data_IF_402378236948
#
_entry.id   IF_402378236948
#
_cell.length_a   1.000
_cell.length_b   1.000
_cell.length_c   1.000
_cell.angle_alpha   90.00
_cell.angle_beta   90.00
_cell.angle_gamma   90.00
#
_symmetry.space_group_name_H-M   'P 1'
#
loop_
_entity.id
_entity.type
_entity.pdbx_description
1 polymer ?
#
# COMPACT_ATOMS: atom_id res chain seq x y z
N UNK A 1 3.40 -9.83 -30.05
CA UNK A 1 4.59 -9.94 -29.95
C UNK A 1 5.54 -9.46 -29.30
N UNK A 2 5.69 -8.39 -28.95
CA UNK A 2 6.42 -7.24 -28.19
C UNK A 2 6.13 -7.43 -26.63
N UNK A 3 4.88 -7.20 -26.25
CA UNK A 3 4.02 -7.30 -24.86
C UNK A 3 4.31 -8.85 -24.72
N UNK A 4 4.03 -9.47 -25.48
CA UNK A 4 4.67 -10.94 -24.73
C UNK A 4 6.27 -11.38 -24.24
N UNK A 5 7.14 -10.75 -25.34
CA UNK A 5 8.20 -10.89 -24.75
C UNK A 5 8.91 -9.79 -24.03
N UNK A 6 8.18 -8.52 -23.56
CA UNK A 6 8.34 -7.68 -22.45
C UNK A 6 7.55 -8.20 -20.85
N UNK A 7 6.72 -9.20 -21.17
CA UNK A 7 6.16 -9.79 -20.16
C UNK A 7 6.88 -11.31 -19.62
N UNK A 8 7.25 -12.63 -20.39
CA UNK A 8 8.77 -12.71 -20.56
C UNK A 8 9.73 -12.23 -19.55
N UNK A 9 10.82 -11.43 -20.25
CA UNK A 9 11.22 -10.19 -19.57
C UNK A 9 11.61 -10.53 -18.31
N UNK A 10 9.75 -9.94 -17.72
CA UNK A 10 9.28 -9.53 -16.56
C UNK A 10 9.28 -10.56 -15.16
N UNK A 11 9.29 -11.59 -15.99
CA UNK A 11 8.95 -12.95 -15.43
C UNK A 11 10.58 -13.04 -15.00
N UNK A 12 11.36 -13.25 -16.18
CA UNK A 12 13.01 -13.25 -16.20
C UNK A 12 13.59 -12.66 -15.03
N UNK A 13 13.12 -11.37 -15.05
CA UNK A 13 14.20 -10.57 -14.32
C UNK A 13 13.66 -10.89 -12.41
N UNK A 14 11.99 -11.15 -12.33
CA UNK A 14 11.52 -11.57 -11.53
C UNK A 14 11.78 -12.43 -10.52
N UNK A 15 11.84 -13.63 -11.42
CA UNK A 15 12.71 -14.67 -10.90
C UNK A 15 14.37 -14.76 -10.45
N UNK A 16 14.60 -14.28 -11.16
CA UNK A 16 16.36 -13.80 -10.58
C UNK A 16 16.26 -12.81 -9.41
N UNK A 17 15.37 -11.57 -9.82
CA UNK A 17 15.20 -10.62 -8.51
C UNK A 17 15.26 -11.46 -7.23
N UNK A 18 14.08 -12.29 -7.22
CA UNK A 18 13.48 -13.33 -6.25
C UNK A 18 14.70 -14.12 -5.34
N UNK A 19 15.40 -14.73 -6.69
CA UNK A 19 16.39 -15.45 -6.07
C UNK A 19 17.67 -15.44 -5.41
N UNK A 20 17.88 -13.87 -6.11
CA UNK A 20 19.35 -12.80 -5.88
C UNK A 20 19.04 -12.58 -3.79
N UNK A 21 17.47 -12.14 -4.13
CA UNK A 21 17.23 -11.44 -2.54
C UNK A 21 17.53 -12.56 -1.35
N UNK A 22 17.30 -14.02 -1.91
CA UNK A 22 17.18 -14.84 -1.06
C UNK A 22 18.69 -15.44 -0.43
N UNK A 23 19.20 -15.23 -1.21
CA UNK A 23 20.93 -16.23 -1.19
C UNK A 23 21.86 -15.31 -0.26
N UNK A 24 22.10 -14.41 0.35
CA UNK A 24 23.23 -13.49 0.72
C UNK A 24 22.70 -13.02 1.92
N UNK A 25 23.50 -13.59 3.18
CA UNK A 25 23.27 -13.14 4.32
C UNK A 25 24.25 -12.61 4.86
N UNK A 26 25.35 -11.77 4.18
CA UNK A 26 26.43 -10.80 3.93
C UNK A 26 25.48 -9.42 3.73
N UNK A 27 25.18 -8.34 4.86
CA UNK A 27 24.76 -7.45 4.92
C UNK A 27 25.80 -6.02 4.67
N UNK A 28 25.16 -5.43 3.31
CA UNK A 28 26.02 -4.03 2.30
C UNK A 28 25.04 -3.09 2.51
N UNK A 29 25.39 -1.94 2.61
CA UNK A 29 23.75 -0.96 2.21
C UNK A 29 23.65 -1.37 0.70
N UNK A 30 23.98 -1.83 -0.28
CA UNK A 30 23.51 -2.11 -1.68
C UNK A 30 22.41 -3.19 -1.23
N UNK A 31 22.62 -4.13 -0.25
CA UNK A 31 21.57 -4.94 0.31
C UNK A 31 20.21 -4.75 0.62
N UNK A 32 20.02 -3.51 0.94
CA UNK A 32 19.17 -2.89 1.27
C UNK A 32 18.52 -2.24 0.70
N UNK A 33 19.21 -1.54 -0.76
CA UNK A 33 18.51 -1.10 -2.29
C UNK A 33 17.67 -2.57 -2.64
N UNK A 34 18.15 -3.26 -2.77
CA UNK A 34 17.15 -4.91 -3.21
C UNK A 34 16.17 -5.08 -2.23
N UNK A 35 15.75 -4.88 -1.24
CA UNK A 35 14.95 -5.35 -0.23
C UNK A 35 13.99 -3.91 -0.67
N UNK A 36 14.63 -2.69 -0.36
CA UNK A 36 13.16 -1.15 -0.64
C UNK A 36 12.77 -1.55 -1.82
N UNK A 37 12.94 -2.05 -2.95
CA UNK A 37 12.70 -2.62 -4.22
C UNK A 37 13.38 -1.54 -5.29
N UNK A 38 13.68 -0.23 -5.00
CA UNK A 38 14.13 0.80 -5.14
C UNK A 38 15.01 0.32 -6.93
N UNK A 39 15.75 -0.54 -6.49
CA UNK A 39 16.78 -1.19 -8.15
C UNK A 39 15.48 -1.29 -8.80
N UNK A 40 14.52 -2.14 -8.45
CA UNK A 40 13.37 -2.91 -9.98
C UNK A 40 12.76 -1.51 -10.37
N UNK A 41 12.44 -0.13 -9.48
CA UNK A 41 11.97 0.73 -9.84
C UNK A 41 13.23 1.48 -10.60
N UNK A 42 14.14 1.92 -10.48
CA UNK A 42 15.25 2.28 -11.14
C UNK A 42 15.27 1.55 -13.31
N UNK A 43 15.58 0.26 -12.61
CA UNK A 43 15.13 -0.59 -13.61
C UNK A 43 14.04 -0.55 -14.68
N UNK A 44 12.81 -0.40 -14.38
CA UNK A 44 11.51 0.17 -14.71
C UNK A 44 11.97 1.24 -15.53
N UNK A 45 12.29 2.40 -15.17
CA UNK A 45 12.66 3.55 -15.57
C UNK A 45 13.72 3.40 -16.71
N UNK A 46 14.81 2.76 -16.95
CA UNK A 46 15.33 2.11 -17.72
C UNK A 46 14.55 1.16 -18.60
N UNK A 47 13.77 0.47 -18.32
CA UNK A 47 12.83 -0.19 -19.44
C UNK A 47 12.04 0.93 -20.12
N UNK A 48 11.53 1.78 -19.47
CA UNK A 48 10.13 2.61 -19.51
C UNK A 48 10.77 3.27 -20.91
N UNK A 49 9.72 3.98 -21.56
CA UNK A 49 9.43 5.27 -22.59
C UNK A 49 10.87 5.53 -22.55
N UNK A 50 11.86 6.53 -21.43
CA UNK A 50 12.90 7.11 -21.39
C UNK A 50 14.37 6.61 -21.42
N UNK A 51 13.98 5.26 -21.56
CA UNK A 51 15.01 4.67 -21.99
C UNK A 51 15.23 3.67 -22.86
N UNK A 52 15.24 2.40 -22.71
CA UNK A 52 15.19 1.29 -23.56
C UNK A 52 13.78 1.33 -24.68
N UNK A 53 12.92 1.91 -24.25
CA UNK A 53 11.68 1.66 -24.78
C UNK A 53 11.22 0.44 -24.84
N UNK A 54 11.81 -0.61 -24.00
CA UNK A 54 11.21 -1.50 -24.05
C UNK A 54 9.63 -2.18 -23.83
N UNK A 55 9.47 -1.29 -22.35
CA UNK A 55 8.28 -1.05 -22.22
C UNK A 55 7.25 0.37 -22.27
N UNK A 56 7.01 0.52 -24.18
CA UNK A 56 6.29 1.27 -24.56
C UNK A 56 4.88 1.45 -23.99
N UNK A 57 4.22 2.72 -23.82
CA UNK A 57 3.14 3.17 -23.45
C UNK A 57 2.49 1.97 -23.84
N UNK A 58 2.06 1.89 -25.28
CA UNK A 58 1.28 0.88 -26.02
C UNK A 58 1.31 -0.81 -25.34
N UNK A 59 2.60 -1.02 -24.60
CA UNK A 59 2.88 -2.12 -24.22
C UNK A 59 2.33 -2.20 -22.46
N UNK A 60 2.44 -1.56 -22.19
CA UNK A 60 2.25 -1.10 -20.70
C UNK A 60 0.76 -1.30 -20.65
N UNK A 61 -0.16 -0.29 -21.77
CA UNK A 61 -1.66 -0.81 -21.69
C UNK A 61 -2.09 -2.55 -21.79
N UNK A 62 -1.19 -3.51 -22.66
CA UNK A 62 -1.39 -4.80 -22.77
C UNK A 62 -1.14 -5.14 -21.38
N UNK A 63 0.17 -4.38 -20.75
CA UNK A 63 0.12 -4.84 -19.61
C UNK A 63 -0.66 -4.35 -18.39
N UNK A 64 -1.80 -3.67 -18.55
CA UNK A 64 -2.50 -2.84 -17.11
C UNK A 64 -3.08 -4.47 -16.37
N UNK A 65 -3.84 -5.20 -16.81
CA UNK A 65 -4.42 -6.53 -16.31
C UNK A 65 -3.07 -6.65 -15.30
N UNK A 66 -2.19 -7.03 -15.17
CA UNK A 66 -1.02 -7.36 -14.41
C UNK A 66 -0.68 -6.04 -13.45
N UNK A 67 -0.86 -5.15 -13.71
CA UNK A 67 -1.12 -3.84 -12.90
C UNK A 67 -2.16 -4.47 -11.65
N UNK A 68 -3.26 -4.25 -12.05
CA UNK A 68 -4.44 -4.38 -11.10
C UNK A 68 -3.92 -5.30 -10.71
N UNK A 69 -4.27 -6.35 -11.34
CA UNK A 69 -3.59 -8.14 -10.28
C UNK A 69 -2.93 -7.98 -8.90
N UNK A 70 -1.51 -7.18 -9.51
CA UNK A 70 -0.92 -6.60 -8.53
C UNK A 70 -1.38 -5.89 -7.42
N UNK A 71 -1.77 -4.94 -7.99
CA UNK A 71 -2.98 -4.09 -6.70
C UNK A 71 -3.52 -4.76 -6.06
N UNK A 72 -4.60 -5.48 -6.46
CA UNK A 72 -5.23 -6.21 -6.10
C UNK A 72 -4.93 -7.50 -4.90
N UNK A 73 -3.37 -7.80 -5.08
CA UNK A 73 -3.19 -8.82 -4.40
C UNK A 73 -2.48 -8.02 -3.37
N UNK A 74 -1.68 -6.80 -3.36
CA UNK A 74 -1.16 -6.17 -2.60
C UNK A 74 -2.11 -5.77 -1.25
N UNK A 75 -2.89 -5.32 -1.68
CA UNK A 75 -4.86 -4.97 -1.18
C UNK A 75 -4.87 -6.00 -0.11
N UNK A 76 -4.91 -6.90 -0.85
CA UNK A 76 -5.54 -8.14 -0.38
C UNK A 76 -4.46 -9.25 0.94
N UNK A 77 -3.70 -8.51 0.64
CA UNK A 77 -2.28 -9.30 1.43
C UNK A 77 -2.42 -7.83 2.57
N UNK A 78 -2.59 -6.82 2.66
CA UNK A 78 -2.03 -5.65 3.38
C UNK A 78 -3.81 -6.02 4.39
N UNK A 79 -4.85 -6.33 4.08
CA UNK A 79 -6.02 -6.56 4.73
C UNK A 79 -5.91 -7.70 5.25
N UNK A 80 -5.76 -9.13 4.72
CA UNK A 80 -5.31 -10.04 5.77
C UNK A 80 -5.05 -9.96 6.95
N UNK A 81 -3.62 -9.17 7.26
CA UNK A 81 -3.29 -8.53 8.38
C UNK A 81 -4.03 -8.48 9.41
N UNK A 82 -5.57 -8.33 8.93
CA UNK A 82 -6.44 -7.15 10.20
C UNK A 82 -7.37 -8.54 10.80
N UNK A 83 -6.54 -9.66 11.08
CA UNK A 83 -7.48 -10.51 11.91
C UNK A 83 -8.08 -10.16 13.70
N UNK A 84 -9.31 -9.87 13.58
CA UNK A 84 -10.08 -9.34 14.76
C UNK A 84 -9.17 -10.10 16.27
N UNK A 85 -9.48 -11.49 16.42
CA UNK A 85 -8.42 -11.93 17.46
C UNK A 85 -7.39 -11.20 17.66
N UNK A 86 -6.14 -11.08 16.91
CA UNK A 86 -4.79 -10.77 16.87
C UNK A 86 -5.12 -8.85 17.28
N UNK A 87 -5.93 -8.20 16.62
CA UNK A 87 -6.25 -6.69 16.90
C UNK A 87 -6.83 -6.11 18.38
N UNK A 88 -7.81 -7.19 18.97
CA UNK A 88 -8.14 -7.73 20.15
C UNK A 88 -7.51 -7.51 21.62
N UNK A 89 -5.66 -8.10 21.30
CA UNK A 89 -5.11 -8.40 21.92
C UNK A 89 -4.19 -7.11 22.67
N UNK A 90 -4.40 -6.19 21.59
CA UNK A 90 -3.72 -5.11 21.79
C UNK A 90 -5.06 -4.59 22.68
N UNK A 91 -4.56 -3.38 23.51
CA UNK A 91 -5.46 -2.12 24.11
C UNK A 91 -6.31 -1.20 23.19
N UNK A 92 -7.13 -1.05 23.48
CA UNK A 92 -8.08 0.11 21.97
C UNK A 92 -7.41 1.16 22.29
N UNK A 93 -6.37 1.59 23.31
CA UNK A 93 -5.40 2.49 23.37
C UNK A 93 -4.65 2.99 22.48
N UNK A 94 -4.14 1.94 21.71
CA UNK A 94 -3.30 1.73 20.69
C UNK A 94 -4.26 2.08 18.93
N UNK A 95 -5.19 1.42 19.57
CA UNK A 95 -5.92 2.11 17.69
C UNK A 95 -6.25 3.59 17.60
N UNK A 96 -6.90 4.08 18.95
CA UNK A 96 -6.66 5.39 18.96
C UNK A 96 -5.76 6.06 18.68
N UNK A 97 -4.32 6.08 19.83
CA UNK A 97 -3.47 6.35 19.39
C UNK A 97 -2.55 6.37 17.72
N UNK A 98 -2.99 5.06 17.25
CA UNK A 98 -2.76 4.90 15.71
C UNK A 98 -3.78 6.21 14.99
N UNK A 99 -5.17 6.50 15.18
CA UNK A 99 -5.95 7.04 14.70
C UNK A 99 -5.50 8.62 14.87
N UNK A 100 -5.29 9.02 15.86
CA UNK A 100 -4.87 10.61 16.42
C UNK A 100 -3.94 10.68 15.47
N UNK A 101 -2.54 9.94 15.68
CA UNK A 101 -1.68 10.33 15.06
C UNK A 101 -1.78 10.41 13.59
N UNK A 102 -2.49 9.37 13.03
CA UNK A 102 -2.69 9.87 11.50
C UNK A 102 -3.40 11.27 11.12
N UNK A 103 -4.60 11.53 12.03
CA UNK A 103 -4.95 12.77 11.77
C UNK A 103 -4.03 13.86 12.00
N UNK A 104 -3.20 14.05 12.98
CA UNK A 104 -2.40 15.18 12.95
C UNK A 104 -1.27 15.04 12.16
N UNK A 105 -0.77 14.06 11.48
CA UNK A 105 0.16 13.83 10.23
C UNK A 105 -0.56 14.19 9.46
N UNK A 106 -1.77 13.82 8.85
CA UNK A 106 -2.46 14.43 7.94
C UNK A 106 -2.90 16.07 7.82
N UNK A 107 -3.56 16.26 8.85
CA UNK A 107 -3.14 17.79 8.95
C UNK A 107 -1.94 18.78 8.88
N UNK A 108 -0.67 17.89 9.26
CA UNK A 108 -0.03 18.82 9.65
C UNK A 108 1.14 19.10 8.15
N UNK A 109 0.85 17.67 7.50
CA UNK A 109 1.65 17.84 6.15
C UNK A 109 0.75 18.11 4.63
N UNK A 110 -0.21 17.77 5.18
CA UNK A 110 -1.57 18.87 4.08
C UNK A 110 -1.43 20.17 4.28
N UNK A 111 -1.19 21.09 5.81
CA UNK A 111 -0.99 21.96 5.70
C UNK A 111 -0.02 22.76 5.15
N UNK A 112 1.19 21.99 5.31
CA UNK A 112 2.36 22.54 4.32
C UNK A 112 2.63 22.37 2.83
N UNK A 113 2.12 21.32 3.14
CA UNK A 113 2.07 20.84 0.95
C UNK A 113 0.88 21.74 0.41
N UNK A 114 -0.64 21.71 1.02
CA UNK A 114 -1.36 22.87 0.83
C UNK A 114 -0.39 24.78 0.41
N UNK A 115 0.38 25.09 1.95
CA UNK A 115 0.99 26.24 1.33
C UNK A 115 2.13 26.52 0.39
N UNK A 116 2.96 24.94 0.19
CA UNK A 116 3.96 24.94 -0.76
C UNK A 116 3.14 24.77 -2.11
N UNK A 117 2.76 24.27 -2.65
CA UNK A 117 1.47 23.84 -3.61
C UNK A 117 1.09 25.25 -4.48
N UNK A 118 0.38 26.11 -3.33
CA UNK A 118 -0.42 27.55 -3.52
C UNK A 118 0.70 28.55 -4.33
N UNK A 119 1.83 28.79 -3.02
CA UNK A 119 2.89 29.79 -3.07
C UNK A 119 3.79 29.19 -3.99
N UNK A 120 4.04 27.81 -4.17
CA UNK A 120 5.92 27.94 -5.00
C UNK A 120 5.09 27.73 -6.18
N UNK A 121 4.32 26.74 -6.63
CA UNK A 121 3.67 26.32 -8.28
C UNK A 121 2.61 26.88 -8.11
N UNK A 122 1.89 27.63 -7.67
CA UNK A 122 0.95 28.85 -8.11
C UNK A 122 -0.28 28.40 -8.53
N UNK A 123 -0.88 26.86 -7.53
CA UNK A 123 -2.48 25.92 -8.24
C UNK A 123 -3.27 27.15 -7.60
N UNK A 124 -4.14 26.53 -8.21
CA UNK A 124 -5.46 27.28 -7.92
C UNK A 124 -6.05 26.70 -6.63
N UNK A 125 -7.13 27.67 -5.66
CA UNK A 125 -7.53 26.90 -4.05
C UNK A 125 -8.21 25.40 -4.33
N UNK A 126 -8.95 25.34 -5.01
CA UNK A 126 -9.59 23.68 -4.99
C UNK A 126 -9.07 22.66 -5.49
N UNK A 127 -7.77 23.00 -6.44
CA UNK A 127 -6.30 21.97 -7.14
C UNK A 127 -5.33 21.52 -5.80
N UNK A 128 -4.96 22.84 -4.92
CA UNK A 128 -3.68 22.81 -4.03
C UNK A 128 -4.48 22.11 -2.88
N UNK A 129 -5.75 21.91 -2.34
CA UNK A 129 -6.13 21.54 -2.00
C UNK A 129 -6.64 20.14 -1.99
N UNK A 130 -6.84 19.35 -3.25
CA UNK A 130 -6.87 18.21 -3.58
C UNK A 130 -5.91 17.53 -3.47
N UNK A 131 -5.03 18.16 -4.21
CA UNK A 131 -3.36 17.86 -4.32
C UNK A 131 -2.40 17.31 -2.73
N UNK A 132 -2.86 18.34 -2.02
CA UNK A 132 -2.29 18.45 -0.60
C UNK A 132 -3.03 17.42 0.07
N UNK A 133 -4.19 17.46 -0.10
CA UNK A 133 -4.71 15.94 0.89
C UNK A 133 -4.29 14.86 0.28
N UNK A 134 -4.49 14.99 -1.15
CA UNK A 134 -3.75 13.27 -1.57
C UNK A 134 -1.97 13.12 -1.32
N UNK A 135 -1.29 13.79 -1.09
CA UNK A 135 0.02 14.00 -1.14
C UNK A 135 0.13 13.19 0.64
N UNK A 136 -0.52 14.11 1.63
CA UNK A 136 -0.69 14.18 2.54
C UNK A 136 -0.81 12.17 3.30
N UNK A 137 -2.17 12.03 2.54
CA UNK A 137 -2.43 10.42 2.45
C UNK A 137 -1.74 9.71 2.25
N UNK A 138 -0.65 10.26 0.72
CA UNK A 138 -0.12 9.05 0.24
C UNK A 138 1.68 9.13 1.17
N UNK A 139 1.33 10.13 2.07
CA UNK A 139 2.82 10.14 2.79
C UNK A 139 2.95 9.79 4.14
N UNK A 140 1.65 9.28 4.57
CA UNK A 140 1.25 8.60 5.73
C UNK A 140 1.40 6.77 5.60
N UNK A 141 1.23 7.02 4.35
CA UNK A 141 1.29 5.29 4.31
C UNK A 141 3.21 5.16 4.28
N UNK A 142 3.06 3.80 4.88
CA UNK A 142 4.38 2.74 5.42
C UNK A 142 4.47 1.97 5.39
N UNK A 143 5.25 1.04 5.47
CA UNK A 143 5.47 -0.52 4.70
C UNK A 143 5.74 -1.11 6.07
N UNK A 144 5.02 -2.01 6.61
CA UNK A 144 5.72 -2.60 7.65
C UNK A 144 6.27 -4.14 7.41
N UNK A 145 6.66 -4.47 6.07
CA UNK A 145 7.29 -5.11 5.19
C UNK A 145 8.77 -4.69 5.46
N UNK A 146 9.25 -3.26 5.43
CA UNK A 146 10.35 -2.62 5.25
C UNK A 146 11.17 -2.60 6.55
N UNK A 147 10.09 -2.27 7.76
CA UNK A 147 10.35 -2.08 8.96
C UNK A 147 10.31 -3.52 9.64
N UNK A 148 10.37 -4.40 9.25
CA UNK A 148 10.58 -6.12 9.75
C UNK A 148 11.93 -6.56 8.81
N UNK A 149 12.05 -6.10 7.78
CA UNK A 149 13.75 -5.90 7.65
C UNK A 149 14.30 -5.12 8.26
N UNK A 150 14.22 -4.18 9.03
CA UNK A 150 15.04 -3.47 9.63
C UNK A 150 14.99 -3.71 11.52
N UNK A 151 13.73 -4.25 11.54
CA UNK A 151 13.89 -5.08 13.04
C UNK A 151 14.39 -6.64 12.99
N UNK A 152 14.28 -6.81 11.94
CA UNK A 152 15.47 -8.46 12.18
C UNK A 152 16.73 -8.03 12.28
N UNK A 153 17.44 -6.59 12.16
CA UNK A 153 18.48 -6.14 12.10
C UNK A 153 18.92 -6.09 13.87
N UNK A 154 18.06 -5.65 14.61
CA UNK A 154 17.96 -5.49 15.99
C UNK A 154 17.97 -6.77 17.07
N UNK A 155 18.95 -7.49 17.49
CA UNK A 155 19.38 -8.46 18.44
C UNK A 155 17.77 -8.88 19.08
N UNK A 156 17.28 -8.18 19.71
CA UNK A 156 16.15 -8.62 20.29
C UNK A 156 14.73 -8.16 19.83
N UNK A 157 13.84 -9.18 19.94
CA UNK A 157 12.10 -8.91 19.22
C UNK A 157 11.57 -8.63 20.41
N UNK A 158 11.68 -7.93 20.89
CA UNK A 158 11.10 -7.18 21.99
C UNK A 158 9.97 -6.71 21.74
N UNK A 159 9.06 -6.55 22.87
CA UNK A 159 7.33 -5.81 22.82
C UNK A 159 7.36 -4.39 22.01
N UNK A 160 8.25 -4.05 22.01
CA UNK A 160 8.32 -2.39 21.19
C UNK A 160 8.12 -2.98 20.05
N UNK A 161 8.73 -4.58 19.09
CA UNK A 161 8.97 -4.57 17.93
C UNK A 161 7.64 -5.06 17.46
N UNK A 162 7.07 -5.70 17.95
CA UNK A 162 5.44 -5.75 17.61
C UNK A 162 4.93 -4.80 17.90
N UNK A 163 4.99 -3.91 18.49
CA UNK A 163 3.90 -2.46 18.73
C UNK A 163 4.43 -1.66 17.83
N UNK A 164 5.44 -1.56 17.09
CA UNK A 164 6.29 -0.51 15.50
C UNK A 164 4.85 -1.01 14.72
N UNK A 165 5.11 -2.47 14.67
CA UNK A 165 4.84 -3.13 13.25
C UNK A 165 3.00 -2.84 13.35
N UNK A 166 2.35 -3.03 14.51
CA UNK A 166 1.11 -3.06 14.53
C UNK A 166 0.39 -1.34 14.38
N UNK A 167 1.31 -0.12 14.88
CA UNK A 167 0.87 0.72 14.61
C UNK A 167 1.16 1.41 13.42
N UNK A 168 2.29 1.06 12.51
CA UNK A 168 2.69 1.35 11.05
C UNK A 168 1.25 0.76 9.83
N UNK A 169 0.56 -0.78 10.26
CA UNK A 169 -0.28 -1.15 9.53
C UNK A 169 -1.41 -0.40 9.72
N UNK A 170 -2.03 -0.37 11.25
CA UNK A 170 -3.30 0.10 11.83
C UNK A 170 -3.00 2.07 10.65
N UNK A 171 -1.92 2.76 11.41
CA UNK A 171 -2.03 4.21 10.69
C UNK A 171 -2.17 3.77 8.81
N UNK A 172 -1.36 2.91 8.26
CA UNK A 172 -1.06 2.67 7.26
C UNK A 172 -2.82 2.58 6.89
N UNK A 173 -3.89 1.56 7.43
CA UNK A 173 -4.86 1.64 7.02
C UNK A 173 -5.78 2.51 7.01
N UNK A 174 -5.55 3.45 8.12
CA UNK A 174 -5.86 4.96 8.08
C UNK A 174 -6.23 5.90 6.79
N UNK A 175 -4.45 5.63 6.20
CA UNK A 175 -3.87 6.43 5.04
C UNK A 175 -4.83 5.89 3.92
N UNK A 176 -4.97 4.69 3.56
CA UNK A 176 -5.61 3.71 2.27
C UNK A 176 -7.37 3.79 2.31
N UNK A 177 -7.70 4.16 3.47
CA UNK A 177 -8.90 4.45 4.00
C UNK A 177 -9.07 5.31 3.17
N UNK A 178 -8.31 7.23 3.62
CA UNK A 178 -8.33 7.82 3.40
C UNK A 178 -8.27 8.50 1.86
N UNK A 179 -7.48 7.44 1.11
CA UNK A 179 -7.27 7.40 -0.30
C UNK A 179 -8.46 7.44 -0.71
N UNK A 180 -9.18 6.27 -0.08
CA UNK A 180 -10.03 5.43 -0.79
C UNK A 180 -11.41 6.79 -1.03
N UNK A 181 -11.21 7.37 0.23
CA UNK A 181 -12.70 8.62 0.07
C UNK A 181 -12.07 9.60 -0.43
N UNK A 182 -11.08 9.97 -0.53
CA UNK A 182 -10.85 11.26 -1.21
C UNK A 182 -11.12 10.83 -2.77
N UNK A 183 -10.73 10.24 -3.38
CA UNK A 183 -10.92 9.59 -4.76
C UNK A 183 -12.50 9.26 -4.98
N UNK A 184 -13.35 8.81 -4.55
CA UNK A 184 -14.22 8.64 -4.37
C UNK A 184 -15.38 10.14 -3.90
N UNK A 185 -14.93 11.29 -3.24
CA UNK A 185 -15.75 11.99 -3.21
C UNK A 185 -15.39 13.51 -3.42
N UNK A 186 -14.23 13.29 -4.10
CA UNK A 186 -13.51 14.07 -5.09
C UNK A 186 -14.24 14.54 -6.54
N UNK A 187 -14.73 15.69 -7.06
CA UNK A 187 -15.79 16.16 -8.33
C UNK A 187 -14.75 15.84 -9.11
N UNK A 188 -15.29 14.77 -10.17
CA UNK A 188 -14.47 14.65 -11.39
C UNK A 188 -15.46 15.29 -12.43
N UNK A 189 -14.82 16.43 -13.18
CA UNK A 189 -15.48 17.44 -14.08
C UNK A 189 -16.08 17.06 -15.29
N UNK A 190 -16.26 15.70 -15.21
CA UNK A 190 -17.15 15.01 -16.06
C UNK A 190 -18.50 15.02 -16.33
N UNK A 191 -18.67 14.35 -14.81
CA UNK A 191 -20.14 14.68 -14.71
C UNK A 191 -21.06 15.48 -14.51
N UNK A 192 -21.96 15.49 -15.74
CA UNK A 192 -22.29 16.84 -15.74
C UNK A 192 -24.05 16.91 -15.50
N UNK A 193 -24.33 16.25 -14.32
CA UNK A 193 -24.76 15.94 -12.93
C UNK A 193 -24.38 15.55 -11.61
N UNK A 194 -23.53 16.56 -10.91
CA UNK A 194 -24.00 16.11 -9.14
C UNK A 194 -25.16 15.25 -8.32
N UNK A 195 -24.95 14.23 -8.95
CA UNK A 195 -25.67 13.58 -7.84
C UNK A 195 -25.03 12.93 -6.34
N UNK A 196 -25.60 13.99 -5.86
CA UNK A 196 -24.63 13.82 -4.27
C UNK A 196 -24.65 12.07 -3.44
N UNK A 197 -25.54 11.71 -4.15
CA UNK A 197 -25.95 9.97 -3.83
C UNK A 197 -24.73 9.08 -4.32
N UNK A 198 -24.83 9.30 -5.58
CA UNK A 198 -23.48 8.65 -6.15
C UNK A 198 -22.24 8.21 -5.84
N UNK A 199 -21.72 9.09 -5.05
CA UNK A 199 -19.96 8.52 -4.62
C UNK A 199 -20.62 7.73 -3.42
N UNK A 200 -21.56 7.97 -2.75
CA UNK A 200 -21.71 7.02 -1.85
C UNK A 200 -22.15 5.60 -1.83
N UNK A 201 -22.88 5.55 -3.04
CA UNK A 201 -23.74 4.66 -3.46
C UNK A 201 -21.78 3.30 -4.19
N UNK A 202 -21.46 4.12 -4.61
CA UNK A 202 -20.15 3.54 -5.19
C UNK A 202 -19.08 3.26 -3.89
N UNK A 203 -18.77 4.26 -3.04
CA UNK A 203 -17.91 3.99 -1.66
C UNK A 203 -18.62 2.47 -0.96
N UNK A 204 -20.19 2.51 -1.01
CA UNK A 204 -20.86 1.39 -0.52
C UNK A 204 -21.18 0.11 -0.99
N UNK A 205 -20.83 -0.22 -2.67
CA UNK A 205 -20.67 -0.94 -2.84
C UNK A 205 -19.49 -1.69 -3.33
N UNK A 206 -18.01 -0.70 -3.03
CA UNK A 206 -16.83 -1.06 -3.09
C UNK A 206 -16.50 -1.73 -1.56
N UNK A 207 -17.15 -1.69 -0.63
CA UNK A 207 -16.91 -2.51 0.97
C UNK A 207 -18.20 -3.37 0.78
N UNK A 208 -19.32 -3.49 0.25
CA UNK A 208 -20.52 -4.90 0.51
C UNK A 208 -19.76 -6.02 -0.67
N UNK A 209 -19.30 -5.62 -1.92
CA UNK A 209 -19.59 -6.45 -2.73
C UNK A 209 -17.96 -7.37 -2.27
N UNK A 210 -16.95 -6.97 -2.12
CA UNK A 210 -15.62 -7.57 -1.59
C UNK A 210 -16.25 -8.92 -0.16
N UNK A 211 -16.92 -8.02 0.52
CA UNK A 211 -17.61 -9.14 2.02
C UNK A 211 -18.09 -9.82 1.17
N UNK A 212 -18.89 -9.59 0.60
CA UNK A 212 -20.24 -10.42 -0.07
C UNK A 212 -19.43 -11.99 -0.68
N UNK A 213 -18.48 -11.35 -1.63
CA UNK A 213 -17.23 -12.30 -2.27
C UNK A 213 -16.39 -13.28 -1.40
N UNK A 214 -15.99 -12.91 -0.48
CA UNK A 214 -15.40 -13.50 0.67
C UNK A 214 -16.12 -14.11 1.60
N UNK A 215 -17.26 -13.81 1.72
CA UNK A 215 -18.65 -15.01 2.52
C UNK A 215 -18.80 -15.91 1.60
N UNK A 216 -18.94 -15.67 0.14
CA UNK A 216 -19.39 -16.93 -0.31
C UNK A 216 -18.39 -17.96 -0.82
N UNK A 217 -17.08 -17.42 -0.90
CA UNK A 217 -15.90 -18.29 -1.13
C UNK A 217 -16.01 -19.08 0.60
N UNK A 218 -15.30 -18.45 1.41
CA UNK A 218 -15.53 -19.39 2.72
C UNK A 218 -16.51 -20.36 2.66
N UNK A 219 -17.82 -19.85 2.03
CA UNK A 219 -18.78 -21.18 1.98
C UNK A 219 -18.52 -22.21 1.44
N UNK A 220 -18.10 -21.77 0.05
CA UNK A 220 -17.30 -22.93 -1.00
C UNK A 220 -16.28 -23.76 -0.34
N UNK A 221 -15.09 -23.29 0.05
CA UNK A 221 -14.12 -23.89 0.70
C UNK A 221 -13.95 -24.88 1.89
N UNK A 222 -14.94 -24.50 2.93
CA UNK A 222 -14.86 -25.40 3.83
C UNK A 222 -15.06 -26.84 4.15
N UNK A 223 -14.91 -27.21 2.71
CA UNK A 223 -14.16 -28.60 2.87
C UNK A 223 -13.12 -28.89 2.73
N UNK A 224 -12.23 -30.56 3.19
CA UNK A 224 -10.90 -30.38 3.44
C UNK A 224 -10.35 -30.14 1.97
N UNK A 225 -9.57 -28.67 2.02
CA UNK A 225 -9.00 -28.54 0.83
C UNK A 225 -7.14 -28.67 1.28
N UNK A 226 -6.56 -28.42 0.05
CA UNK A 226 -5.08 -28.67 0.98
C UNK A 226 -4.65 -27.16 1.17
N UNK A 227 -2.83 -27.00 1.59
CA UNK A 227 -2.58 -25.56 1.45
C UNK A 227 -2.38 -25.05 -0.36
N UNK A 228 -1.81 -26.16 -0.64
CA UNK A 228 -1.67 -25.46 -2.29
C UNK A 228 -2.85 -24.96 -3.52
N UNK A 229 -3.87 -25.77 -3.10
CA UNK A 229 -5.12 -26.02 -3.02
C UNK A 229 -5.62 -24.16 -3.54
N UNK A 230 -5.94 -23.84 -2.22
CA UNK A 230 -6.47 -22.72 -1.05
C UNK A 230 -5.41 -21.53 -1.86
N UNK A 231 -4.00 -21.71 -1.75
CA UNK A 231 -3.53 -20.52 -2.30
C UNK A 231 -4.16 -20.29 -3.75
N UNK A 232 -4.51 -21.14 -4.79
CA UNK A 232 -4.33 -20.91 -5.47
C UNK A 232 -6.43 -20.53 -5.97
N UNK A 233 -7.03 -20.75 -4.86
CA UNK A 233 -8.32 -20.03 -5.03
C UNK A 233 -8.04 -19.00 -4.38
N UNK A 234 -7.08 -18.39 -3.41
CA UNK A 234 -6.80 -17.52 -2.73
C UNK A 234 -7.13 -16.47 -3.88
N UNK A 235 -6.07 -16.28 -4.80
CA UNK A 235 -5.27 -16.01 -5.74
C UNK A 235 -6.85 -15.57 -6.93
N UNK A 236 -7.32 -16.90 -7.30
CA UNK A 236 -8.05 -16.71 -8.00
C UNK A 236 -9.29 -15.43 -7.60
N UNK A 237 -9.45 -15.12 -6.20
CA UNK A 237 -10.28 -14.60 -5.31
C UNK A 237 -10.06 -12.98 -5.40
N UNK A 238 -8.81 -12.79 -5.26
CA UNK A 238 -8.16 -11.18 -5.60
C UNK A 238 -7.94 -11.40 -6.98
N UNK A 239 -8.19 -12.40 -7.57
CA UNK A 239 -8.56 -11.20 -9.17
C UNK A 239 -9.38 -11.57 -9.54
N UNK A 240 -10.59 -11.84 -9.05
CA UNK A 240 -11.76 -11.54 -9.38
C UNK A 240 -12.64 -10.34 -8.66
N UNK A 241 -11.89 -9.82 -7.16
CA UNK A 241 -12.30 -8.86 -6.64
C UNK A 241 -11.97 -7.90 -7.57
N UNK A 242 -10.10 -8.26 -7.78
CA UNK A 242 -9.57 -6.59 -8.50
C UNK A 242 -9.82 -6.29 -10.10
N UNK A 243 -10.73 -7.41 -10.63
CA UNK A 243 -11.28 -7.41 -11.85
C UNK A 243 -12.63 -6.74 -11.76
N UNK A 244 -13.07 -7.06 -10.75
CA UNK A 244 -14.77 -6.41 -10.85
C UNK A 244 -14.17 -5.20 -10.54
N UNK A 245 -13.56 -4.48 -9.47
CA UNK A 245 -13.09 -3.59 -9.19
C UNK A 245 -12.96 -2.97 -10.37
N UNK A 246 -12.45 -2.93 -10.66
CA UNK A 246 -11.73 -1.96 -12.25
C UNK A 246 -12.51 -1.98 -13.21
N UNK A 247 -13.62 -3.15 -13.34
CA UNK A 247 -14.34 -2.97 -14.50
C UNK A 247 -15.76 -1.89 -14.09
N UNK A 248 -15.81 -1.46 -12.96
CA UNK A 248 -16.37 -0.59 -12.06
C UNK A 248 -15.83 0.68 -12.03
N UNK A 249 -14.54 0.96 -12.44
CA UNK A 249 -13.79 2.02 -12.46
C UNK A 249 -13.07 2.72 -10.85
N UNK A 250 -13.10 1.27 -10.46
CA UNK A 250 -12.40 1.61 -9.02
C UNK A 250 -11.13 1.08 -9.10
N UNK A 251 -10.29 1.86 -8.14
CA UNK A 251 -8.91 1.49 -8.00
C UNK A 251 -8.86 0.21 -6.88
N UNK A 252 -8.51 -1.36 -7.74
CA UNK A 252 -8.60 -2.27 -7.09
C UNK A 252 -8.14 -2.68 -6.09
N UNK A 253 -6.86 -1.78 -4.93
CA UNK A 253 -6.24 -1.98 -3.96
C UNK A 253 -7.37 -2.17 -2.64
N UNK A 254 -8.24 -1.16 -2.67
CA UNK A 254 -9.12 -0.82 -1.41
C UNK A 254 -10.26 -1.71 -1.78
N UNK A 255 -11.23 -2.24 -2.50
CA UNK A 255 -11.73 -3.44 -2.68
C UNK A 255 -11.37 -4.45 -2.54
N UNK A 256 -10.09 -5.12 -2.67
CA UNK A 256 -9.59 -6.19 -2.39
C UNK A 256 -8.70 -6.02 -1.09
N UNK A 257 -8.24 -5.24 -0.10
CA UNK A 257 -8.34 -5.08 1.65
C UNK A 257 -9.51 -5.07 2.15
N UNK A 258 -10.58 -4.46 1.81
CA UNK A 258 -11.65 -5.06 2.00
C UNK A 258 -12.01 -6.57 2.32
N UNK A 259 -11.94 -7.15 1.09
CA UNK A 259 -11.82 -8.96 0.45
C UNK A 259 -11.39 -9.23 1.68
N UNK A 260 -9.50 -8.87 1.84
CA UNK A 260 -8.61 -9.71 2.61
C UNK A 260 -8.91 -9.73 4.43
N UNK A 261 -9.60 -8.61 4.48
CA UNK A 261 -10.10 -8.08 6.11
C UNK A 261 -11.61 -9.44 6.17
N UNK A 262 -11.98 -8.92 5.80
CA UNK A 262 -13.37 -9.62 5.22
C UNK A 262 -13.24 -11.57 5.67
N UNK A 263 -12.15 -11.37 4.81
CA UNK A 263 -11.67 -13.41 4.74
C UNK A 263 -10.85 -13.48 5.76
N UNK A 264 -10.23 -12.66 6.58
CA UNK A 264 -8.83 -13.36 7.25
C UNK A 264 -9.71 -13.17 8.87
N UNK A 265 -10.90 -12.89 8.68
CA UNK A 265 -11.95 -12.62 9.92
C UNK A 265 -13.04 -13.74 9.82
N UNK A 266 -13.10 -14.49 8.79
CA UNK A 266 -14.27 -15.44 8.55
C UNK A 266 -13.23 -16.95 8.70
N UNK A 267 -11.76 -17.09 8.18
CA UNK A 267 -11.01 -18.23 7.83
C UNK A 267 -10.67 -19.06 9.35
N UNK A 268 -10.60 -20.05 9.73
CA UNK A 268 -9.54 -20.25 10.77
C UNK A 268 -8.21 -21.09 10.67
N UNK A 269 -7.72 -20.71 9.15
CA UNK A 269 -6.57 -21.23 8.55
C UNK A 269 -5.60 -19.82 8.37
N UNK A 270 -5.87 -19.02 9.39
CA UNK A 270 -5.19 -17.94 8.67
C UNK A 270 -3.58 -17.52 9.01
N UNK A 271 -3.07 -18.35 10.03
CA UNK A 271 -2.00 -18.52 10.51
C UNK A 271 -0.84 -19.50 9.62
N UNK A 272 -1.73 -20.08 9.13
CA UNK A 272 -0.91 -21.19 8.05
C UNK A 272 -0.85 -20.77 6.51
N UNK A 273 -1.77 -19.90 6.28
CA UNK A 273 -2.09 -19.25 5.08
C UNK A 273 -1.33 -17.94 4.50
N UNK A 274 -1.24 -17.16 5.86
CA UNK A 274 -0.24 -15.68 5.62
C UNK A 274 1.03 -16.09 5.52
N UNK A 275 2.18 -17.11 6.10
CA UNK A 275 3.00 -17.30 5.43
C UNK A 275 3.28 -17.65 3.87
N UNK A 276 2.53 -18.67 3.32
CA UNK A 276 2.03 -18.97 1.56
C UNK A 276 2.12 -17.62 1.35
N UNK A 277 0.94 -16.81 1.92
CA UNK A 277 0.79 -14.96 0.79
C UNK A 277 2.20 -14.19 0.91
N UNK A 278 2.92 -14.52 1.98
CA UNK A 278 4.14 -13.75 2.38
C UNK A 278 5.17 -14.05 0.85
N UNK A 279 5.28 -15.85 0.81
CA UNK A 279 6.11 -16.03 -0.01
C UNK A 279 6.14 -15.52 -1.40
N UNK A 280 4.88 -15.39 -2.02
CA UNK A 280 4.62 -14.90 -2.89
C UNK A 280 4.41 -13.17 -3.28
N UNK A 281 5.06 -12.43 -1.99
CA UNK A 281 5.06 -11.27 -2.03
C UNK A 281 5.82 -10.70 -3.14
N UNK A 282 7.34 -11.22 -2.75
CA UNK A 282 8.49 -11.10 -3.25
C UNK A 282 8.20 -10.78 -5.30
N UNK A 283 7.82 -11.98 -5.72
CA UNK A 283 7.45 -11.87 -6.93
C UNK A 283 6.77 -10.50 -7.60
N UNK A 284 5.73 -10.70 -6.61
CA UNK A 284 4.45 -9.74 -7.14
C UNK A 284 5.21 -8.18 -6.91
N UNK A 285 6.27 -8.02 -6.02
CA UNK A 285 6.61 -6.85 -5.64
C UNK A 285 7.37 -6.38 -6.79
N UNK A 286 8.58 -7.58 -7.33
CA UNK A 286 9.47 -6.79 -8.07
C UNK A 286 8.92 -6.28 -9.49
N UNK A 287 7.68 -7.64 -10.02
CA UNK A 287 7.12 -6.65 -11.07
C UNK A 287 6.34 -5.54 -11.19
N UNK A 288 5.78 -5.43 -9.63
CA UNK A 288 5.24 -4.35 -9.74
C UNK A 288 5.85 -2.78 -9.52
N UNK A 289 7.27 -3.11 -8.91
CA UNK A 289 8.37 -1.77 -9.19
C UNK A 289 8.51 -1.65 -10.52
N UNK A 290 9.07 -2.89 -10.84
CA UNK A 290 9.73 -1.67 -12.16
C UNK A 290 7.98 -1.36 -13.47
N UNK A 291 7.06 -2.07 -13.23
CA UNK A 291 5.90 -1.57 -13.46
C UNK A 291 5.60 0.21 -13.51
N UNK A 292 5.81 0.31 -12.13
CA UNK A 292 5.56 1.72 -11.71
C UNK A 292 6.74 2.46 -11.96
N UNK A 293 7.90 1.99 -12.25
CA UNK A 293 8.88 2.85 -12.64
C UNK A 293 9.07 3.13 -14.52
N UNK A 294 8.73 2.11 -14.70
CA UNK A 294 8.30 2.68 -16.37
C UNK A 294 7.01 3.42 -16.87
N UNK A 295 6.00 3.80 -15.94
CA UNK A 295 5.06 4.18 -15.67
C UNK A 295 5.59 5.89 -15.31
N UNK A 296 6.09 5.52 -14.49
CA UNK A 296 6.74 7.02 -14.09
C UNK A 296 7.46 8.06 -14.64
N UNK A 297 6.89 9.28 -15.16
CA UNK A 297 7.30 10.21 -16.28
C UNK A 297 8.18 11.24 -15.21
N UNK A 298 9.28 11.00 -14.41
CA UNK A 298 10.27 12.04 -13.68
C UNK A 298 9.97 13.67 -14.38
N UNK A 299 9.38 14.91 -13.69
CA UNK A 299 9.58 16.13 -14.32
C UNK A 299 10.18 16.62 -12.94
N UNK A 300 11.54 16.85 -13.20
CA UNK A 300 12.70 17.68 -12.59
C UNK A 300 12.06 18.92 -12.70
N UNK A 301 11.64 19.76 -11.78
CA UNK A 301 11.53 21.12 -11.58
C UNK A 301 12.27 21.17 -9.93
N UNK A 302 12.70 22.01 -10.04
CA UNK A 302 13.53 22.59 -8.98
C UNK A 302 12.74 22.97 -7.54
N UNK A 303 11.77 23.70 -8.27
CA UNK A 303 10.85 24.22 -6.98
C UNK A 303 9.66 22.70 -6.26
N UNK A 304 9.59 21.82 -7.27
CA UNK A 304 8.80 20.45 -6.94
C UNK A 304 10.12 19.78 -6.11
N UNK A 305 10.81 19.74 -6.40
CA UNK A 305 12.41 19.13 -5.59
C UNK A 305 12.48 19.66 -4.36
N UNK A 306 12.25 20.80 -3.99
CA UNK A 306 12.26 21.41 -2.55
C UNK A 306 10.75 21.52 -1.75
N UNK A 307 10.32 20.70 -2.67
CA UNK A 307 8.70 20.95 -1.91
C UNK A 307 8.56 19.38 -1.18
N UNK A 308 9.61 18.36 -2.42
CA UNK A 308 9.06 16.99 -1.55
C UNK A 308 10.47 17.56 -0.91
N UNK A 309 11.20 17.47 -0.49
CA UNK A 309 12.87 17.38 0.71
C UNK A 309 12.15 17.98 1.64
N UNK A 310 11.26 19.15 1.48
CA UNK A 310 10.36 20.04 2.61
C UNK A 310 9.26 18.77 3.69
N UNK A 311 8.79 18.24 2.58
CA UNK A 311 7.75 17.24 3.26
C UNK A 311 8.23 16.00 3.53
N UNK A 312 9.47 15.03 2.90
CA UNK A 312 10.18 14.22 4.09
C UNK A 312 10.43 14.99 4.76
N UNK A 313 11.42 15.72 4.98
CA UNK A 313 11.84 16.25 6.70
C UNK A 313 10.66 16.41 7.69
N UNK A 314 10.02 17.23 6.93
CA UNK A 314 8.55 17.09 7.88
C UNK A 314 8.08 15.57 8.32
N UNK A 315 7.72 14.74 7.69
CA UNK A 315 7.68 13.37 7.29
C UNK A 315 8.54 12.95 8.66
N UNK A 316 9.66 13.09 8.85
CA UNK A 316 10.86 12.77 9.70
C UNK A 316 10.47 13.65 11.21
N UNK A 317 10.34 14.78 11.08
CA UNK A 317 10.06 15.58 13.00
C UNK A 317 8.16 15.66 12.94
N UNK A 318 7.63 14.58 12.19
CA UNK A 318 6.48 14.43 13.10
C UNK A 318 6.46 13.23 13.55
N UNK A 319 7.21 12.14 12.91
CA UNK A 319 7.23 11.11 13.35
C UNK A 319 7.86 10.62 14.23
N UNK A 320 9.03 11.95 14.98
CA UNK A 320 9.94 11.41 15.88
C UNK A 320 9.14 12.28 16.78
N UNK A 321 8.57 13.61 16.74
CA UNK A 321 7.68 14.52 17.48
C UNK A 321 6.61 14.03 18.01
N UNK A 322 5.88 12.77 17.55
CA UNK A 322 4.76 13.27 17.71
C UNK A 322 4.53 12.28 18.67
N UNK A 323 5.55 11.41 18.96
CA UNK A 323 5.88 9.91 19.44
C UNK A 323 5.72 10.42 20.85
N UNK A 324 6.12 10.74 21.24
CA UNK A 324 6.23 11.37 23.15
C UNK A 324 5.24 12.32 23.74
N UNK A 325 4.45 12.81 22.83
CA UNK A 325 3.32 14.16 23.51
C UNK A 325 2.28 13.04 23.08
N UNK A 326 1.79 12.43 22.59
CA UNK A 326 0.71 11.34 22.36
C UNK A 326 0.79 10.27 23.35
N UNK A 327 2.14 9.74 23.74
CA UNK A 327 2.45 8.47 24.49
C UNK A 327 1.83 8.90 26.14
N UNK A 328 2.00 10.52 26.13
CA UNK A 328 2.43 11.04 27.74
C UNK A 328 -0.08 11.36 27.74
N UNK A 329 -0.12 11.48 26.42
CA UNK A 329 -1.86 11.93 26.32
C UNK A 329 -2.54 10.24 26.88
N UNK A 330 -2.01 9.49 25.99
CA UNK A 330 -2.57 8.15 26.49
C UNK A 330 -2.62 6.98 27.31
N UNK A 331 -1.32 7.62 28.46
CA UNK A 331 -0.84 7.25 29.73
C UNK A 331 -0.89 5.55 29.19
N UNK A 332 0.06 5.34 28.59
CA UNK A 332 0.62 3.98 27.98
C UNK A 332 1.19 3.42 29.48
N UNK A 333 1.58 2.33 29.62
CA UNK A 333 2.23 1.41 30.64
C UNK A 333 3.14 1.16 30.73
N UNK A 334 3.83 1.67 29.72
CA UNK A 334 5.57 1.60 29.23
C UNK A 334 6.21 2.96 29.08
N UNK A 335 7.35 3.09 29.96
CA UNK A 335 7.92 4.48 29.26
C UNK A 335 8.22 4.03 27.50
N UNK A 336 8.09 4.53 26.53
CA UNK A 336 8.71 5.04 25.37
C UNK A 336 10.12 5.68 25.86
N UNK A 337 11.05 5.28 26.53
CA UNK A 337 12.28 5.91 26.59
C UNK A 337 12.40 6.61 24.97
N UNK A 338 12.46 7.92 24.57
CA UNK A 338 13.33 8.46 23.66
C UNK A 338 14.26 7.85 23.81
N UNK A 339 14.95 7.16 22.41
CA UNK A 339 15.95 6.83 22.51
C UNK A 339 17.25 8.35 22.26
#
# INVERSE_FOLDING_TARGET
MKALFAFGLLILIAFLGSRFLTRRKNFSPFFFIFHTGLIYLLLGIALGSKGLNILSPEVLEHLSPLLILGLGWVGFVFGFQFEKKYLQRFQRKFISFSFFYFLIFLLTISGLAYLLMSRVIGLNLPEALSFSFALALLFSLTSPTVLDVILFQVNKKELPSYLARFIVSVTSFWGILGLAFLVFFTPHQESSQPCFWWPLCIFTLSISLPILIAFLFHRLTRKKVSEEEMLLFLLGLVFLCAGIADSLGLAPLFPTMILGIAYSNMTRRQEKLYPLLLNTEKPMFVVLFILVGALWQPLFSWPLAWVILLLIVLKILVLIGLISPLTSLLHFPFPFSPW
#
